data_IF_635014329408
#
_entry.id   IF_635014329408
#
_cell.length_a   1.000
_cell.length_b   1.000
_cell.length_c   1.000
_cell.angle_alpha   90.00
_cell.angle_beta   90.00
_cell.angle_gamma   90.00
#
_symmetry.space_group_name_H-M   'P 1'
#
loop_
_entity.id
_entity.type
_entity.pdbx_description
1 polymer ?
#
# COMPACT_ATOMS: atom_id res chain seq x y z
N UNK A 1 -19.68 10.23 0.06
CA UNK A 1 -18.87 10.55 -1.33
C UNK A 1 -17.62 10.81 -0.84
N UNK A 2 -16.81 9.75 -1.46
CA UNK A 2 -15.38 9.73 -1.42
C UNK A 2 -14.49 10.60 -2.95
N UNK A 3 -14.14 11.49 -2.46
CA UNK A 3 -13.36 12.15 -3.90
C UNK A 3 -14.06 13.08 -5.09
N UNK A 4 -14.92 12.95 -4.87
CA UNK A 4 -16.27 13.36 -5.61
C UNK A 4 -16.54 12.08 -7.13
N UNK A 5 -15.98 11.24 -6.64
CA UNK A 5 -16.20 10.15 -7.49
C UNK A 5 -17.47 9.79 -7.58
N UNK A 6 -18.52 9.54 -8.74
CA UNK A 6 -19.71 8.73 -8.85
C UNK A 6 -20.12 7.37 -8.18
N UNK A 7 -20.42 6.75 -7.26
CA UNK A 7 -20.63 5.52 -7.25
C UNK A 7 -19.39 5.26 -6.64
N UNK A 8 -19.82 3.56 -6.76
CA UNK A 8 -17.93 3.25 -5.75
C UNK A 8 -16.89 2.55 -7.05
N UNK A 9 -15.99 2.76 -6.58
CA UNK A 9 -14.64 2.18 -6.85
C UNK A 9 -13.67 1.19 -6.28
N UNK A 10 -12.86 0.56 -6.42
CA UNK A 10 -11.71 -0.20 -5.66
C UNK A 10 -10.75 0.61 -5.88
N UNK A 11 -9.79 0.65 -5.13
CA UNK A 11 -8.72 1.19 -4.33
C UNK A 11 -7.51 0.66 -4.10
N UNK A 12 -6.17 0.13 -4.28
CA UNK A 12 -5.33 -0.10 -3.12
C UNK A 12 -5.55 0.67 -1.87
N UNK A 13 -5.14 -0.38 -0.89
CA UNK A 13 -5.00 0.16 1.19
C UNK A 13 -3.96 1.93 0.79
N UNK A 14 -4.47 2.15 1.67
CA UNK A 14 -3.26 3.43 1.79
C UNK A 14 -3.72 4.82 2.29
N UNK A 15 -2.96 5.71 3.43
CA UNK A 15 -3.52 6.37 3.78
C UNK A 15 -2.09 7.77 3.34
N UNK A 16 -2.26 8.62 4.36
CA UNK A 16 -1.36 9.67 4.90
C UNK A 16 -0.27 9.57 5.20
N UNK A 17 0.73 10.02 5.11
CA UNK A 17 2.11 9.86 5.53
C UNK A 17 2.02 10.44 7.06
N UNK A 18 2.30 10.17 7.92
CA UNK A 18 2.24 10.83 9.43
C UNK A 18 3.44 11.94 9.06
N UNK A 19 3.62 12.91 10.54
CA UNK A 19 4.63 13.90 10.94
C UNK A 19 5.61 12.92 11.17
N UNK A 20 6.94 12.69 10.73
CA UNK A 20 8.38 12.13 10.76
C UNK A 20 8.42 11.04 10.16
N UNK A 21 7.05 9.80 9.50
CA UNK A 21 7.27 9.08 9.29
C UNK A 21 7.45 9.03 7.73
N UNK A 22 8.55 7.60 7.38
CA UNK A 22 8.71 7.61 5.75
C UNK A 22 7.67 6.84 5.07
N UNK A 23 7.70 6.97 3.90
CA UNK A 23 6.32 6.66 3.09
C UNK A 23 6.68 5.08 3.14
N UNK A 24 7.60 3.95 3.46
CA UNK A 24 7.57 3.10 3.57
C UNK A 24 7.10 2.28 5.02
N UNK A 25 7.11 3.10 6.07
CA UNK A 25 6.81 2.97 7.47
C UNK A 25 5.02 3.18 7.32
N UNK A 26 4.79 4.28 6.69
CA UNK A 26 3.03 4.76 6.59
C UNK A 26 2.90 3.05 5.55
N UNK A 27 3.68 3.05 4.26
CA UNK A 27 2.68 1.72 3.75
C UNK A 27 2.44 -0.02 4.37
N UNK A 28 3.39 0.05 5.60
CA UNK A 28 3.64 -0.76 6.34
C UNK A 28 2.07 -0.66 7.04
N UNK A 29 2.09 0.26 7.82
CA UNK A 29 1.31 0.60 8.93
C UNK A 29 0.03 0.77 8.61
N UNK A 30 -0.31 1.22 7.50
CA UNK A 30 -1.67 1.05 6.23
C UNK A 30 -2.45 -0.34 6.05
N UNK A 31 -0.96 -1.30 5.76
CA UNK A 31 -1.54 -2.54 5.79
C UNK A 31 -1.89 -3.33 6.39
N UNK A 32 -1.04 -2.69 7.64
CA UNK A 32 -1.48 -3.68 9.00
C UNK A 32 -2.80 -3.18 9.45
N UNK A 33 -3.28 -1.91 9.46
CA UNK A 33 -4.11 -1.22 10.50
C UNK A 33 -5.71 -1.72 9.36
N UNK A 34 -5.82 -1.79 7.85
CA UNK A 34 -6.78 -2.14 7.37
C UNK A 34 -6.80 -3.14 7.01
N UNK A 35 -5.97 -4.27 6.74
CA UNK A 35 -5.86 -5.30 6.25
C UNK A 35 -5.52 -6.57 7.31
N UNK A 36 -4.52 -6.29 8.53
CA UNK A 36 -4.48 -7.00 9.19
C UNK A 36 -3.04 -7.87 8.78
N UNK A 37 -1.93 -7.35 7.60
CA UNK A 37 -1.49 -7.95 7.11
C UNK A 37 0.00 -7.36 7.24
N UNK A 38 1.18 -8.53 6.67
CA UNK A 38 2.34 -7.82 6.51
C UNK A 38 2.87 -9.14 6.19
N UNK A 39 4.60 -8.42 5.58
CA UNK A 39 5.30 -9.62 4.92
C UNK A 39 5.51 -10.77 5.74
N UNK A 40 6.92 -11.62 5.17
CA UNK A 40 6.78 -12.88 6.54
C UNK A 40 8.35 -12.23 7.25
N UNK A 41 8.60 -11.62 7.33
CA UNK A 41 9.09 -11.01 7.94
C UNK A 41 8.66 -10.23 9.53
N UNK A 42 7.99 -9.40 9.02
CA UNK A 42 6.47 -9.02 9.85
C UNK A 42 6.18 -10.07 10.47
N UNK A 43 5.54 -11.34 10.25
CA UNK A 43 4.76 -12.02 10.74
C UNK A 43 5.73 -12.92 11.70
N UNK A 44 7.30 -13.52 11.49
CA UNK A 44 7.89 -14.00 12.14
C UNK A 44 8.11 -13.10 13.39
N UNK A 45 8.09 -11.70 13.11
CA UNK A 45 8.64 -10.84 13.92
C UNK A 45 7.14 -10.35 15.22
N UNK A 46 6.11 -11.27 15.20
CA UNK A 46 5.16 -11.22 15.49
C UNK A 46 4.10 -12.04 16.78
N UNK A 47 5.86 -13.40 16.66
CA UNK A 47 5.89 -14.26 17.85
C UNK A 47 6.63 -14.17 18.98
N UNK A 48 7.04 -13.16 19.17
CA UNK A 48 7.28 -12.53 20.41
C UNK A 48 7.24 -10.91 20.31
N UNK A 49 7.12 -10.68 21.63
CA UNK A 49 7.12 -9.18 21.67
C UNK A 49 5.36 -8.12 21.35
N UNK A 50 4.86 -7.81 22.81
CA UNK A 50 4.04 -6.51 22.94
C UNK A 50 3.98 -5.26 22.03
N UNK A 51 3.63 -5.14 21.12
CA UNK A 51 3.63 -3.83 19.73
C UNK A 51 4.11 -2.31 20.81
N UNK A 52 4.96 -2.25 21.21
CA UNK A 52 6.18 -1.19 21.63
C UNK A 52 6.45 -0.67 20.35
N UNK A 53 5.94 0.85 20.32
CA UNK A 53 6.33 1.68 19.49
C UNK A 53 8.34 1.77 19.00
N UNK A 54 8.57 0.81 18.37
CA UNK A 54 10.05 0.24 17.94
C UNK A 54 10.05 1.21 16.91
N UNK A 55 10.64 2.78 17.82
CA UNK A 55 11.58 4.16 17.62
C UNK A 55 12.61 3.71 16.89
N UNK A 56 13.21 2.79 15.55
CA UNK A 56 13.43 2.75 14.90
C UNK A 56 13.06 4.17 13.94
N UNK A 57 13.01 5.27 14.39
CA UNK A 57 12.90 6.13 13.21
C UNK A 57 13.91 6.31 12.69
N UNK A 58 14.39 5.70 11.74
CA UNK A 58 15.11 6.37 10.60
C UNK A 58 14.86 7.58 10.09
N UNK A 59 15.15 8.50 10.64
CA UNK A 59 15.14 9.81 10.09
C UNK A 59 15.50 10.12 8.48
N UNK A 60 14.53 9.61 7.66
CA UNK A 60 15.12 10.01 6.64
C UNK A 60 15.12 11.52 6.31
N UNK A 61 15.96 12.38 5.75
CA UNK A 61 16.05 13.90 5.97
C UNK A 61 15.34 13.96 4.57
N UNK A 62 14.39 15.10 4.73
CA UNK A 62 13.79 15.83 3.19
C UNK A 62 15.26 15.93 2.64
N UNK A 63 14.87 15.63 1.56
CA UNK A 63 16.17 16.38 0.39
C UNK A 63 15.93 17.34 0.56
N UNK A 64 16.52 18.62 -0.14
CA UNK A 64 16.41 19.94 -0.05
C UNK A 64 15.40 19.98 -1.42
N UNK A 65 14.63 19.19 -1.94
CA UNK A 65 14.30 19.18 -3.25
C UNK A 65 13.17 18.20 -3.29
N UNK A 66 12.42 17.73 -1.64
CA UNK A 66 11.71 16.87 -1.60
C UNK A 66 11.58 16.14 -0.53
N UNK A 67 10.49 15.01 -0.63
CA UNK A 67 10.31 13.86 0.49
C UNK A 67 11.10 12.80 -0.61
N UNK A 68 12.22 12.35 0.43
CA UNK A 68 13.12 11.15 0.06
C UNK A 68 11.92 10.44 -0.94
N UNK A 69 12.36 9.41 -2.18
CA UNK A 69 11.45 8.72 -3.16
C UNK A 69 10.75 7.54 -2.64
N UNK A 70 10.83 7.39 -1.11
CA UNK A 70 10.34 6.32 -0.49
C UNK A 70 11.20 4.76 -0.83
N UNK A 71 12.04 5.24 -1.72
CA UNK A 71 12.74 4.03 -1.47
C UNK A 71 13.43 3.47 -0.65
N UNK A 72 13.63 2.23 -0.05
CA UNK A 72 14.54 2.00 0.75
C UNK A 72 15.20 0.39 0.13
N UNK A 73 16.72 0.57 0.23
CA UNK A 73 17.66 0.17 -0.57
C UNK A 73 17.70 -1.80 0.17
N UNK A 74 17.86 -1.78 1.35
CA UNK A 74 17.76 -2.82 2.02
C UNK A 74 16.63 -3.01 2.83
N UNK A 75 15.63 -2.94 2.35
CA UNK A 75 13.94 -3.39 2.30
C UNK A 75 13.92 -4.85 2.37
N UNK A 76 12.59 -5.23 3.18
CA UNK A 76 12.34 -6.58 3.26
C UNK A 76 11.68 -6.96 1.85
N UNK A 77 12.22 -7.98 1.11
CA UNK A 77 12.09 -8.39 -0.08
C UNK A 77 10.64 -8.73 -0.40
N UNK A 78 9.65 -8.69 0.12
CA UNK A 78 8.22 -9.07 -0.04
C UNK A 78 7.28 -7.73 -0.50
N UNK A 79 8.06 -6.22 0.01
CA UNK A 79 7.85 -5.43 -0.18
C UNK A 79 8.26 -4.57 -1.39
N UNK A 80 7.85 -4.50 -2.60
CA UNK A 80 8.29 -3.83 -4.06
C UNK A 80 8.01 -2.56 -3.81
N UNK A 81 9.21 -1.59 -4.25
CA UNK A 81 9.21 -0.35 -4.03
C UNK A 81 8.52 -0.11 -6.00
N UNK A 82 7.50 0.63 -6.39
CA UNK A 82 6.39 0.90 -7.46
C UNK A 82 6.90 2.04 -7.91
N UNK A 83 7.21 3.12 -7.23
CA UNK A 83 7.76 4.57 -7.55
C UNK A 83 7.11 5.53 -6.84
N UNK A 84 7.59 6.55 -6.58
CA UNK A 84 6.76 8.04 -6.26
C UNK A 84 6.32 9.02 -7.66
N UNK A 85 5.22 9.15 -7.22
CA UNK A 85 4.85 9.97 -8.48
C UNK A 85 4.00 10.85 -7.55
N UNK A 86 3.99 12.33 -8.71
CA UNK A 86 3.18 13.50 -8.57
C UNK A 86 1.90 13.34 -9.04
N UNK A 87 0.64 13.22 -8.10
CA UNK A 87 -0.73 13.66 -8.31
C UNK A 87 -1.01 15.35 -8.22
N UNK A 88 -1.79 14.94 -9.12
CA UNK A 88 -2.78 16.79 -9.47
C UNK A 88 -1.11 17.69 -10.40
N UNK A 89 -0.42 17.30 -11.21
CA UNK A 89 0.77 18.27 -11.44
C UNK A 89 1.15 19.84 -11.58
N UNK A 90 -0.11 20.09 -12.31
CA UNK A 90 -0.33 21.41 -12.72
C UNK A 90 -1.14 22.22 -11.26
N UNK A 91 -1.64 21.54 -10.00
CA UNK A 91 -2.31 22.01 -9.31
C UNK A 91 -1.51 21.80 -7.85
N UNK A 92 -0.96 21.59 -8.23
CA UNK A 92 0.06 21.36 -6.59
C UNK A 92 -0.34 20.38 -5.91
N UNK A 93 -1.02 19.18 -6.69
CA UNK A 93 -1.22 18.20 -5.56
C UNK A 93 0.05 17.17 -5.31
N UNK A 94 -0.23 16.31 -4.39
CA UNK A 94 1.13 15.59 -3.26
C UNK A 94 1.75 14.34 -4.25
N UNK A 95 2.37 13.60 -3.53
CA UNK A 95 2.86 12.74 -4.38
C UNK A 95 2.37 11.39 -3.74
N UNK A 96 2.52 10.80 -4.86
CA UNK A 96 1.89 9.19 -4.41
C UNK A 96 3.26 8.23 -4.27
N UNK A 97 3.17 7.84 -3.20
CA UNK A 97 4.44 6.30 -2.87
C UNK A 97 3.98 5.53 -2.93
N UNK A 98 4.08 4.35 -3.69
CA UNK A 98 3.39 3.10 -3.99
C UNK A 98 4.17 2.05 -3.71
N UNK A 99 4.02 1.01 -3.46
CA UNK A 99 4.22 -0.22 -3.13
C UNK A 99 3.52 -1.57 -3.70
N UNK A 100 4.05 -2.70 -3.58
CA UNK A 100 3.55 -3.93 -3.60
C UNK A 100 4.42 -4.94 -2.69
N UNK A 101 3.21 -5.11 -1.90
CA UNK A 101 3.41 -6.66 -0.75
C UNK A 101 3.08 -7.65 -1.64
N UNK A 102 4.33 -8.39 -1.65
CA UNK A 102 4.02 -10.23 -1.81
C UNK A 102 3.79 -10.58 -0.98
N UNK A 103 3.46 -11.86 -1.21
CA UNK A 103 3.14 -12.93 -0.19
C UNK A 103 2.86 -12.61 1.44
N UNK A 104 1.84 -11.79 1.46
CA UNK A 104 1.60 -11.17 2.61
C UNK A 104 1.08 -12.76 3.54
N UNK A 105 0.87 -12.29 4.87
CA UNK A 105 1.00 -13.41 5.65
C UNK A 105 -0.20 -12.54 7.03
N UNK A 106 -1.43 -12.97 7.57
CA UNK A 106 -1.81 -12.56 8.86
C UNK A 106 -0.57 -12.03 9.58
N UNK A 107 -0.42 -10.50 10.38
CA UNK A 107 0.02 -9.95 11.50
C UNK A 107 -0.68 -9.61 12.52
N UNK A 108 -1.88 -10.11 12.34
CA UNK A 108 -3.36 -9.64 13.74
C UNK A 108 -4.22 -10.73 13.13
N UNK A 109 -4.94 -11.37 14.42
CA UNK A 109 -6.16 -12.04 14.47
C UNK A 109 -7.12 -11.76 13.38
N UNK A 110 -7.49 -12.79 12.33
CA UNK A 110 -8.50 -12.42 11.27
C UNK A 110 -7.95 -11.84 9.75
N UNK A 111 -6.37 -11.03 9.94
CA UNK A 111 -5.82 -10.67 8.94
C UNK A 111 -5.83 -11.22 7.72
N UNK A 112 -6.21 -10.32 6.35
CA UNK A 112 -6.65 -10.88 5.32
C UNK A 112 -7.88 -11.60 5.16
N UNK A 113 -9.07 -11.11 6.19
CA UNK A 113 -10.17 -12.02 5.95
C UNK A 113 -11.49 -11.49 6.00
N UNK A 114 -12.34 -11.62 5.75
CA UNK A 114 -13.70 -10.85 5.66
C UNK A 114 -13.82 -10.05 7.36
N UNK A 115 -13.53 -10.71 8.27
CA UNK A 115 -13.82 -10.91 9.23
C UNK A 115 -13.20 -9.78 10.26
N UNK A 116 -11.68 -8.92 9.40
CA UNK A 116 -10.84 -8.32 9.93
C UNK A 116 -11.62 -7.34 10.48
N UNK A 117 -11.20 -6.64 11.23
CA UNK A 117 -11.67 -5.12 11.63
C UNK A 117 -10.64 -4.22 11.47
N UNK A 118 -10.23 -3.50 11.01
CA UNK A 118 -9.32 -2.35 10.43
C UNK A 118 -9.37 -1.19 11.81
N UNK A 119 -7.97 -1.34 12.71
CA UNK A 119 -7.72 -0.29 13.61
C UNK A 119 -7.50 1.12 13.39
N UNK A 120 -7.68 1.64 12.10
CA UNK A 120 -7.43 3.01 11.66
C UNK A 120 -8.49 3.66 11.74
N UNK A 121 -8.84 5.15 10.74
CA UNK A 121 -9.40 5.90 10.56
C UNK A 121 -10.75 5.37 10.07
N UNK A 122 -12.24 5.85 10.67
CA UNK A 122 -13.45 5.74 11.11
C UNK A 122 -14.26 5.57 9.76
N UNK A 123 -13.71 5.88 8.25
CA UNK A 123 -13.84 5.33 7.07
C UNK A 123 -14.02 4.24 6.89
N UNK A 124 -15.46 4.05 6.28
CA UNK A 124 -16.21 2.63 6.29
C UNK A 124 -15.58 2.28 4.62
N UNK A 125 -14.86 1.27 4.43
CA UNK A 125 -14.42 0.50 3.71
C UNK A 125 -15.11 -1.13 3.63
N UNK A 126 -15.21 -1.43 2.11
CA UNK A 126 -15.30 -3.10 2.11
C UNK A 126 -14.47 -3.78 1.59
N UNK A 127 -13.50 -4.48 2.27
CA UNK A 127 -12.82 -5.42 1.72
C UNK A 127 -13.28 -6.54 0.46
N UNK A 128 -12.52 -6.48 -0.75
CA UNK A 128 -12.75 -7.58 -1.70
C UNK A 128 -11.31 -8.03 -2.38
N UNK A 129 -11.39 -8.99 -2.40
CA UNK A 129 -10.21 -9.95 -2.78
C UNK A 129 -10.71 -10.30 -4.22
N UNK A 130 -9.33 -9.89 -5.00
CA UNK A 130 -9.49 -10.34 -6.38
C UNK A 130 -7.85 -11.39 -6.68
N UNK A 131 -8.56 -12.60 -7.53
CA UNK A 131 -6.86 -13.26 -8.18
C UNK A 131 -6.68 -12.26 -9.26
N UNK A 132 -5.32 -12.23 -9.08
CA UNK A 132 -4.40 -11.93 -10.36
C UNK A 132 -5.28 -11.96 -11.44
N UNK A 133 -6.05 -12.46 -11.97
CA UNK A 133 -7.02 -12.72 -13.18
C UNK A 133 -7.88 -11.83 -13.01
N UNK A 134 -8.29 -11.83 -12.24
CA UNK A 134 -9.67 -10.55 -12.13
C UNK A 134 -9.01 -9.11 -12.20
N UNK A 135 -8.01 -8.71 -11.39
CA UNK A 135 -7.29 -7.75 -11.77
C UNK A 135 -6.87 -6.94 -12.69
N UNK A 136 -5.83 -8.38 -13.56
CA UNK A 136 -6.23 -8.33 -14.92
C UNK A 136 -6.61 -7.67 -16.01
N UNK A 137 -7.74 -8.71 -15.96
CA UNK A 137 -8.66 -8.24 -16.81
C UNK A 137 -9.77 -6.64 -16.36
N UNK A 138 -9.69 -6.42 -14.89
CA UNK A 138 -10.95 -5.57 -14.87
C UNK A 138 -9.14 -3.93 -14.99
N UNK A 139 -8.22 -4.53 -15.55
CA UNK A 139 -7.04 -3.50 -16.13
C UNK A 139 -7.67 -3.47 -17.39
N UNK A 140 -7.25 -4.28 -18.02
CA UNK A 140 -7.66 -4.47 -19.87
C UNK A 140 -8.93 -3.72 -20.57
N UNK A 141 -10.33 -4.31 -19.00
CA UNK A 141 -11.71 -3.15 -19.59
C UNK A 141 -11.45 -2.08 -19.42
N UNK A 142 -10.57 -1.80 -18.37
CA UNK A 142 -10.46 -0.10 -18.02
C UNK A 142 -11.89 0.00 -17.41
N UNK A 143 -11.58 1.45 -16.37
CA UNK A 143 -12.88 2.11 -16.13
C UNK A 143 -13.41 1.78 -15.07
N UNK A 144 -12.63 0.78 -14.33
CA UNK A 144 -13.21 -0.33 -12.93
C UNK A 144 -12.57 0.42 -11.65
N UNK A 145 -11.17 0.72 -12.13
CA UNK A 145 -10.67 1.65 -11.28
C UNK A 145 -10.88 3.73 -11.52
N UNK A 146 -11.35 4.33 -10.69
CA UNK A 146 -12.15 5.60 -10.86
C UNK A 146 -10.61 6.68 -10.85
N UNK A 147 -10.01 6.10 -10.32
CA UNK A 147 -8.88 7.44 -10.29
C UNK A 147 -7.63 7.00 -10.60
N UNK A 148 -6.95 7.35 -11.69
CA UNK A 148 -5.48 6.93 -12.47
C UNK A 148 -4.42 6.76 -11.38
N UNK A 149 -4.20 7.38 -10.18
CA UNK A 149 -3.44 6.77 -9.24
C UNK A 149 -3.63 5.14 -8.55
N UNK A 150 -4.75 4.76 -8.55
CA UNK A 150 -5.52 3.53 -8.36
C UNK A 150 -5.17 2.37 -9.51
N UNK A 151 -5.34 2.58 -10.32
CA UNK A 151 -5.34 2.05 -12.05
C UNK A 151 -3.80 1.66 -11.80
N UNK A 152 -2.81 2.91 -12.21
CA UNK A 152 -1.36 3.09 -12.02
C UNK A 152 -0.59 1.73 -10.94
N UNK A 153 -1.12 2.04 -9.62
CA UNK A 153 -1.09 1.34 -8.78
C UNK A 153 -0.76 -0.33 -9.06
N UNK A 154 -2.43 -0.61 -9.32
CA UNK A 154 -2.06 -2.34 -10.31
C UNK A 154 -1.91 -2.67 -11.07
N UNK A 155 -1.67 -1.75 -11.98
CA UNK A 155 -0.87 -1.94 -13.24
C UNK A 155 0.80 -2.17 -13.40
N UNK A 156 1.16 -1.23 -12.17
CA UNK A 156 2.52 -1.54 -11.63
C UNK A 156 3.20 -2.70 -10.90
N UNK A 157 2.08 -2.99 -10.11
CA UNK A 157 2.21 -4.42 -9.73
C UNK A 157 2.05 -5.70 -10.17
N UNK A 158 0.87 -5.87 -11.38
CA UNK A 158 0.64 -6.73 -12.12
C UNK A 158 2.13 -6.64 -13.22
N UNK A 159 2.94 -6.27 -13.48
CA UNK A 159 4.16 -5.56 -14.22
C UNK A 159 5.11 -6.69 -13.08
N UNK A 160 4.88 -6.38 -12.05
CA UNK A 160 6.37 -7.33 -11.37
C UNK A 160 5.61 -8.54 -11.15
N UNK A 161 4.61 -8.81 -10.91
CA UNK A 161 4.19 -10.11 -11.00
C UNK A 161 4.28 -10.98 -12.48
N UNK A 162 4.27 -10.26 -13.47
CA UNK A 162 4.63 -11.05 -15.01
C UNK A 162 6.25 -11.02 -14.92
N UNK A 163 6.83 -10.33 -14.63
CA UNK A 163 8.00 -10.50 -14.20
C UNK A 163 8.77 -11.12 -13.52
N UNK A 164 8.61 -12.09 -12.37
CA UNK A 164 8.65 -13.05 -12.00
C UNK A 164 8.14 -14.22 -12.56
N UNK A 165 7.03 -14.39 -13.01
CA UNK A 165 6.63 -15.51 -13.88
C UNK A 165 7.12 -15.43 -15.31
N UNK A 166 8.28 -15.05 -15.72
CA UNK A 166 9.40 -15.12 -17.35
C UNK A 166 8.35 -15.21 -18.18
N UNK A 167 7.48 -14.32 -18.58
CA UNK A 167 6.77 -13.84 -19.38
C UNK A 167 6.56 -12.30 -20.04
#
# INVERSE_FOLDING_TARGET
MKYAIPGESFAPVGGFIDDGESPYEAAKREVREELGLGSRMEAESSEGVDAGKTAGASMVPLLPDGLPDGRVLDADPDWIYLGAYRTAANRGGGFLHSYFLRNALPVAPNGGTAKYRGTGDDEKHNLVFFSEEEVRMMSIQGGVFKEVKWAATFGLALLHLMQADGV
#
